data_IF_109579239808
#
_entry.id   IF_109579239808
#
_cell.length_a   1.000
_cell.length_b   1.000
_cell.length_c   1.000
_cell.angle_alpha   90.00
_cell.angle_beta   90.00
_cell.angle_gamma   90.00
#
_symmetry.space_group_name_H-M   'P 1'
#
loop_
_entity.id
_entity.type
_entity.pdbx_description
1 polymer ?
#
# COMPACT_ATOMS: atom_id res chain seq x y z
N UNK A 1 18.87 -23.00 -21.01
CA UNK A 1 19.76 -24.32 -20.51
C UNK A 1 20.60 -23.82 -20.53
N UNK A 2 21.62 -23.51 -19.59
CA UNK A 2 23.13 -23.51 -20.14
C UNK A 2 23.67 -24.55 -19.29
N UNK A 3 24.73 -25.43 -20.30
CA UNK A 3 25.64 -26.72 -19.58
C UNK A 3 27.01 -26.24 -18.98
N UNK A 4 27.33 -26.72 -17.95
CA UNK A 4 28.66 -26.06 -17.60
C UNK A 4 29.59 -27.51 -17.08
N UNK A 5 30.28 -27.70 -18.16
CA UNK A 5 30.79 -28.91 -17.51
C UNK A 5 32.03 -29.24 -16.34
N UNK A 6 32.68 -27.78 -16.65
CA UNK A 6 34.04 -27.47 -15.70
C UNK A 6 33.38 -26.77 -14.35
N UNK A 7 32.67 -26.56 -14.20
CA UNK A 7 31.84 -26.12 -12.61
C UNK A 7 32.51 -25.48 -12.58
N UNK A 8 32.55 -24.21 -13.47
CA UNK A 8 33.31 -22.82 -12.97
C UNK A 8 32.73 -22.14 -12.15
N UNK A 9 33.90 -21.93 -10.61
CA UNK A 9 33.22 -21.02 -9.97
C UNK A 9 33.04 -19.65 -10.24
N UNK A 10 33.63 -19.39 -11.59
CA UNK A 10 33.29 -18.04 -11.87
C UNK A 10 31.72 -17.94 -12.99
N UNK A 11 31.22 -19.07 -13.06
CA UNK A 11 29.56 -18.94 -13.60
C UNK A 11 28.67 -18.58 -12.31
N UNK A 12 29.40 -19.75 -11.25
CA UNK A 12 28.09 -19.60 -10.37
C UNK A 12 28.46 -17.90 -9.37
N UNK A 13 29.81 -17.46 -9.40
CA UNK A 13 30.09 -16.43 -8.50
C UNK A 13 29.55 -14.91 -9.79
N UNK A 14 29.59 -15.21 -10.64
CA UNK A 14 29.33 -14.20 -11.50
C UNK A 14 28.10 -13.78 -11.55
N UNK A 15 26.92 -14.80 -11.71
CA UNK A 15 25.24 -15.29 -11.81
C UNK A 15 24.99 -14.61 -10.25
N UNK A 16 25.92 -15.40 -8.93
CA UNK A 16 25.57 -14.39 -8.09
C UNK A 16 25.39 -13.32 -7.53
N UNK A 17 26.53 -12.96 -8.13
CA UNK A 17 27.53 -11.34 -8.42
C UNK A 17 25.61 -10.72 -9.10
N UNK A 18 25.12 -11.02 -10.41
CA UNK A 18 24.11 -10.41 -10.93
C UNK A 18 22.34 -10.96 -10.58
N UNK A 19 22.75 -11.32 -9.13
CA UNK A 19 21.10 -11.65 -8.50
C UNK A 19 20.52 -10.27 -8.12
N UNK A 20 19.48 -9.85 -8.40
CA UNK A 20 18.91 -8.70 -8.17
C UNK A 20 17.09 -8.76 -8.46
N UNK A 21 16.75 -9.14 -7.47
CA UNK A 21 15.73 -8.93 -7.06
C UNK A 21 14.76 -8.18 -7.60
N UNK A 22 15.25 -6.81 -7.43
CA UNK A 22 14.65 -5.59 -7.69
C UNK A 22 14.71 -5.06 -9.05
N UNK A 23 15.96 -5.57 -10.28
CA UNK A 23 15.72 -5.63 -11.60
C UNK A 23 15.05 -6.77 -12.22
N UNK A 24 14.69 -7.58 -11.40
CA UNK A 24 13.71 -8.86 -12.06
C UNK A 24 14.82 -10.03 -12.38
N UNK A 25 15.74 -10.24 -11.57
CA UNK A 25 16.60 -11.49 -11.62
C UNK A 25 16.80 -11.77 -10.44
N UNK A 26 16.41 -13.15 -10.63
CA UNK A 26 16.64 -13.65 -9.28
C UNK A 26 17.81 -15.19 -9.51
N UNK A 27 18.90 -15.44 -8.47
CA UNK A 27 19.51 -16.51 -8.75
C UNK A 27 19.36 -17.35 -7.44
N UNK A 28 19.04 -18.56 -7.46
CA UNK A 28 18.57 -19.29 -6.60
C UNK A 28 19.58 -20.67 -6.54
N UNK A 29 20.18 -20.82 -5.36
CA UNK A 29 21.30 -22.53 -5.29
C UNK A 29 20.21 -23.10 -4.06
N UNK A 30 20.00 -23.90 -4.88
CA UNK A 30 19.13 -25.74 -3.74
C UNK A 30 20.28 -25.58 -3.05
N UNK A 31 19.70 -26.01 -1.60
CA UNK A 31 20.19 -26.31 -0.87
C UNK A 31 20.93 -27.70 -0.69
N UNK A 32 22.36 -28.03 -0.92
CA UNK A 32 22.41 -29.62 -1.11
C UNK A 32 22.01 -30.47 -0.16
N UNK A 33 21.47 -31.74 -0.90
CA UNK A 33 21.08 -33.01 0.48
C UNK A 33 19.67 -32.79 0.82
N UNK A 34 18.90 -31.59 0.53
CA UNK A 34 17.55 -31.65 0.95
C UNK A 34 16.79 -31.89 -0.11
N UNK A 35 16.30 -33.05 -0.19
CA UNK A 35 15.33 -33.88 -0.98
C UNK A 35 13.95 -33.44 -0.70
N UNK A 36 13.50 -32.12 -1.54
CA UNK A 36 12.02 -31.98 -1.18
C UNK A 36 11.78 -31.11 -1.93
N UNK A 37 10.48 -30.79 -2.51
CA UNK A 37 10.12 -29.80 -3.19
C UNK A 37 9.83 -28.84 -2.42
N UNK A 38 9.42 -28.96 -0.82
CA UNK A 38 9.26 -28.11 0.11
C UNK A 38 10.71 -27.57 0.14
N UNK A 39 11.79 -28.49 0.47
CA UNK A 39 13.02 -27.12 0.53
C UNK A 39 13.14 -26.76 -0.65
N UNK A 40 13.15 -27.09 -1.58
CA UNK A 40 13.49 -26.35 -3.13
C UNK A 40 12.34 -24.67 -2.99
N UNK A 41 11.21 -25.31 -2.66
CA UNK A 41 10.21 -23.86 -2.75
C UNK A 41 10.72 -22.71 -1.29
N UNK A 42 11.44 -23.35 -0.65
CA UNK A 42 11.80 -22.46 0.77
C UNK A 42 13.33 -21.97 0.04
N UNK A 43 14.13 -22.51 -0.66
CA UNK A 43 15.38 -21.89 -1.10
C UNK A 43 15.12 -20.63 -2.19
N UNK A 44 13.89 -20.97 -2.95
CA UNK A 44 13.08 -20.06 -4.13
C UNK A 44 12.78 -18.72 -2.98
N UNK A 45 12.07 -19.02 -2.19
CA UNK A 45 11.60 -17.81 -1.11
C UNK A 45 12.89 -17.13 -0.35
N UNK A 46 13.57 -17.94 0.29
CA UNK A 46 14.66 -17.22 0.48
C UNK A 46 15.75 -16.61 -0.70
N UNK A 47 15.82 -17.20 -1.86
CA UNK A 47 16.68 -16.02 -2.89
C UNK A 47 15.40 -14.68 -2.81
N UNK A 48 14.56 -14.95 -2.84
CA UNK A 48 13.34 -13.82 -2.64
C UNK A 48 13.18 -12.68 -1.56
N UNK A 49 14.86 -13.06 -0.91
CA UNK A 49 14.70 -12.11 0.48
C UNK A 49 13.56 -12.71 1.59
N UNK A 50 12.80 -13.62 1.31
CA UNK A 50 11.70 -13.80 2.17
C UNK A 50 12.30 -14.57 3.64
N UNK A 51 11.64 -14.53 4.77
CA UNK A 51 11.59 -14.60 5.94
C UNK A 51 11.79 -16.29 5.85
N UNK A 52 12.56 -16.87 5.57
CA UNK A 52 13.00 -18.71 6.07
C UNK A 52 12.17 -18.79 7.60
N UNK A 53 13.29 -18.15 8.69
CA UNK A 53 13.15 -18.21 10.35
C UNK A 53 11.20 -18.22 10.29
N UNK A 54 10.58 -17.61 9.38
CA UNK A 54 9.20 -17.54 9.63
C UNK A 54 8.00 -18.24 8.96
N UNK A 55 8.84 -19.05 8.18
CA UNK A 55 7.81 -20.51 7.03
C UNK A 55 6.88 -21.10 7.93
N UNK A 56 7.12 -21.53 9.93
CA UNK A 56 6.69 -22.28 10.40
C UNK A 56 5.73 -21.68 11.28
N UNK A 57 6.26 -20.48 11.38
CA UNK A 57 4.78 -19.39 12.01
C UNK A 57 4.37 -19.23 11.36
N UNK A 58 4.47 -19.01 10.21
CA UNK A 58 3.12 -18.09 9.16
C UNK A 58 2.66 -19.64 8.83
N UNK A 59 2.65 -21.31 8.67
CA UNK A 59 2.43 -21.79 8.12
C UNK A 59 1.91 -22.16 6.60
N UNK A 60 3.10 -21.66 6.02
CA UNK A 60 3.85 -22.14 5.07
C UNK A 60 4.84 -23.37 4.69
N UNK A 61 4.47 -24.32 5.63
CA UNK A 61 5.01 -25.82 5.61
C UNK A 61 4.54 -26.52 4.53
N UNK A 62 5.09 -26.81 3.80
CA UNK A 62 4.38 -27.88 2.98
C UNK A 62 4.66 -27.29 1.52
N UNK A 63 4.95 -28.25 -0.13
CA UNK A 63 5.68 -27.48 -0.87
C UNK A 63 4.53 -27.36 -1.50
N UNK A 64 2.98 -27.25 -1.56
CA UNK A 64 1.89 -26.52 -2.27
C UNK A 64 1.85 -25.32 -1.94
N UNK A 65 1.33 -25.23 -0.32
CA UNK A 65 1.63 -24.19 0.37
C UNK A 65 2.81 -22.78 -0.25
N UNK A 66 4.00 -23.25 0.03
CA UNK A 66 5.11 -22.73 -0.24
C UNK A 66 5.27 -22.45 -1.46
N UNK A 67 4.73 -23.22 -2.90
CA UNK A 67 4.64 -23.12 -4.27
C UNK A 67 3.78 -21.52 -4.58
N UNK A 68 2.76 -21.85 -3.75
CA UNK A 68 1.85 -21.09 -3.93
C UNK A 68 2.26 -19.34 -3.51
N UNK A 69 3.05 -19.40 -2.72
CA UNK A 69 3.96 -18.22 -2.10
C UNK A 69 4.91 -18.25 -3.00
N UNK A 70 5.88 -19.22 -3.43
CA UNK A 70 6.82 -18.44 -4.81
C UNK A 70 5.98 -17.68 -5.74
N UNK A 71 4.78 -18.13 -6.13
CA UNK A 71 4.50 -17.58 -7.23
C UNK A 71 3.66 -16.34 -7.06
N UNK A 72 3.13 -16.14 -5.95
CA UNK A 72 2.64 -15.07 -5.46
C UNK A 72 3.89 -13.99 -5.48
N UNK A 73 5.26 -13.96 -4.72
CA UNK A 73 6.00 -13.27 -4.66
C UNK A 73 6.78 -12.90 -6.03
N UNK A 74 7.15 -13.99 -7.18
CA UNK A 74 7.32 -14.11 -8.38
C UNK A 74 6.52 -13.05 -9.35
N UNK A 75 5.36 -12.99 -9.26
CA UNK A 75 4.42 -11.89 -9.65
C UNK A 75 4.51 -10.70 -8.88
N UNK A 76 4.41 -10.44 -7.87
CA UNK A 76 4.49 -9.13 -6.80
C UNK A 76 5.79 -8.50 -7.20
N UNK A 77 6.72 -9.48 -7.33
CA UNK A 77 8.53 -8.49 -7.61
C UNK A 77 8.64 -8.53 -8.62
N UNK A 78 7.96 -8.72 -9.71
CA UNK A 78 7.95 -8.99 -11.34
C UNK A 78 9.21 -9.24 -12.03
N UNK A 79 9.56 -10.80 -11.23
CA UNK A 79 10.73 -11.43 -11.35
C UNK A 79 10.63 -11.78 -13.11
N UNK A 80 11.34 -11.44 -13.79
CA UNK A 80 11.33 -11.65 -15.40
C UNK A 80 12.30 -13.42 -15.79
N UNK A 81 13.17 -12.94 -14.95
CA UNK A 81 14.22 -13.93 -14.62
C UNK A 81 14.97 -15.37 -12.89
N UNK A 82 14.24 -16.70 -13.43
CA UNK A 82 14.54 -17.21 -11.98
C UNK A 82 15.41 -18.17 -12.64
N UNK A 83 17.13 -17.88 -12.22
CA UNK A 83 18.05 -18.75 -12.14
C UNK A 83 18.48 -19.87 -11.37
N UNK A 84 18.34 -21.05 -11.64
CA UNK A 84 18.44 -22.71 -10.69
C UNK A 84 19.68 -22.35 -11.20
N UNK A 85 20.94 -22.48 -9.76
CA UNK A 85 22.36 -23.34 -10.13
C UNK A 85 21.87 -24.56 -9.60
N UNK A 86 23.26 -25.61 -9.98
CA UNK A 86 23.17 -26.82 -9.76
C UNK A 86 21.80 -27.67 -10.41
N UNK A 87 21.12 -27.37 -11.13
CA UNK A 87 19.66 -28.00 -11.28
C UNK A 87 19.98 -29.17 -11.94
N UNK A 88 21.12 -29.88 -12.60
CA UNK A 88 21.49 -31.17 -12.42
C UNK A 88 21.18 -32.01 -11.32
N UNK A 89 21.68 -31.31 -9.78
CA UNK A 89 21.04 -32.11 -8.59
C UNK A 89 19.66 -32.39 -8.14
N UNK A 90 18.42 -31.88 -9.20
CA UNK A 90 17.34 -31.90 -8.52
C UNK A 90 16.43 -33.35 -9.15
N UNK A 91 15.28 -33.30 -8.69
CA UNK A 91 14.86 -34.57 -9.32
C UNK A 91 13.71 -34.71 -10.40
N UNK A 92 13.31 -35.20 -11.05
CA UNK A 92 11.97 -34.89 -12.31
C UNK A 92 11.28 -33.78 -11.60
N UNK A 93 10.58 -34.31 -10.56
CA UNK A 93 9.55 -33.79 -9.64
C UNK A 93 10.26 -32.36 -9.07
N UNK A 94 11.31 -32.17 -9.03
CA UNK A 94 11.45 -31.08 -9.13
C UNK A 94 11.52 -29.39 -10.30
N UNK A 95 12.13 -30.62 -11.33
CA UNK A 95 11.92 -29.74 -12.55
C UNK A 95 10.66 -29.44 -13.02
N UNK A 96 9.88 -30.56 -12.75
CA UNK A 96 7.95 -30.27 -13.18
C UNK A 96 7.74 -29.22 -12.23
N UNK A 97 7.99 -28.96 -10.73
CA UNK A 97 7.69 -27.70 -10.48
C UNK A 97 8.17 -26.57 -10.37
N UNK A 98 9.74 -26.80 -10.83
CA UNK A 98 9.78 -25.71 -10.99
C UNK A 98 9.54 -24.78 -12.59
N UNK A 99 9.18 -25.53 -13.42
CA UNK A 99 8.30 -25.32 -15.04
C UNK A 99 7.24 -24.91 -14.77
N UNK A 100 6.16 -25.62 -13.97
CA UNK A 100 4.87 -24.97 -13.25
C UNK A 100 4.83 -24.02 -12.69
N UNK A 101 5.44 -23.89 -11.68
CA UNK A 101 5.87 -22.31 -11.37
C UNK A 101 5.89 -21.03 -12.04
N UNK A 102 6.95 -21.67 -12.90
CA UNK A 102 7.32 -20.27 -14.01
C UNK A 102 6.71 -20.05 -15.06
N UNK A 103 6.18 -21.47 -15.67
CA UNK A 103 4.82 -20.97 -16.11
C UNK A 103 3.18 -19.94 -15.83
N UNK A 104 3.10 -20.46 -14.38
CA UNK A 104 2.38 -19.73 -13.55
C UNK A 104 2.38 -18.13 -13.54
N UNK A 105 3.68 -18.07 -12.98
CA UNK A 105 4.12 -16.30 -13.02
C UNK A 105 4.63 -15.86 -14.11
N UNK A 106 4.56 -16.57 -14.99
CA UNK A 106 5.15 -15.75 -16.44
C UNK A 106 6.94 -15.56 -16.13
N UNK A 107 7.22 -15.98 -15.54
CA UNK A 107 8.84 -16.37 -15.19
C UNK A 107 9.58 -17.14 -15.91
N UNK A 108 11.09 -16.57 -16.99
CA UNK A 108 11.83 -17.10 -17.62
C UNK A 108 12.49 -18.14 -16.64
N UNK A 109 13.03 -19.40 -16.59
CA UNK A 109 13.03 -20.55 -16.27
C UNK A 109 14.51 -20.55 -16.79
N UNK A 110 15.76 -20.50 -16.07
CA UNK A 110 17.09 -20.40 -16.48
C UNK A 110 17.78 -21.69 -15.32
N UNK A 111 17.83 -22.81 -16.13
CA UNK A 111 18.76 -24.02 -15.34
C UNK A 111 19.91 -23.90 -15.69
N UNK A 112 20.81 -23.69 -14.59
CA UNK A 112 22.68 -24.22 -15.23
C UNK A 112 22.51 -25.53 -14.48
N UNK A 113 23.53 -27.07 -14.88
CA UNK A 113 23.82 -27.78 -15.29
C UNK A 113 24.98 -27.75 -15.44
N UNK A 114 25.42 -28.54 -14.00
CA UNK A 114 27.20 -28.93 -14.37
C UNK A 114 26.95 -30.24 -14.95
N UNK A 115 27.30 -30.81 -16.30
CA UNK A 115 27.04 -31.66 -16.95
C UNK A 115 27.29 -31.63 -18.23
N UNK A 116 27.94 -32.39 -18.93
CA UNK A 116 28.69 -32.68 -20.71
C UNK A 116 26.89 -32.79 -21.39
N UNK A 117 26.22 -33.24 -20.76
CA UNK A 117 24.95 -33.90 -21.40
C UNK A 117 23.76 -33.87 -20.98
N UNK A 118 22.86 -33.40 -21.16
CA UNK A 118 21.06 -33.12 -20.35
C UNK A 118 20.87 -34.80 -19.99
N UNK A 119 20.31 -34.78 -18.84
CA UNK A 119 20.19 -35.84 -18.05
C UNK A 119 18.59 -36.83 -19.06
N UNK A 120 18.65 -37.72 -18.86
CA UNK A 120 17.19 -38.40 -20.18
C UNK A 120 15.95 -38.09 -19.04
N UNK A 121 15.96 -37.95 -17.67
CA UNK A 121 14.78 -37.57 -16.94
C UNK A 121 14.56 -35.94 -17.06
N UNK A 122 15.75 -35.80 -17.50
CA UNK A 122 15.42 -33.79 -17.82
C UNK A 122 15.01 -33.31 -18.84
N UNK A 123 15.62 -34.62 -19.84
CA UNK A 123 14.98 -34.58 -21.00
C UNK A 123 13.14 -34.36 -21.69
N UNK A 124 12.61 -35.71 -20.90
CA UNK A 124 12.14 -36.31 -20.44
C UNK A 124 10.66 -34.79 -19.79
N UNK A 125 11.13 -34.57 -18.91
CA UNK A 125 10.42 -32.92 -18.38
C UNK A 125 10.12 -32.11 -19.43
N UNK A 126 11.85 -31.77 -20.12
CA UNK A 126 11.60 -30.82 -21.25
C UNK A 126 10.76 -31.26 -22.14
N UNK A 127 10.27 -32.44 -22.12
CA UNK A 127 9.39 -32.60 -23.71
C UNK A 127 8.42 -32.13 -23.92
N UNK A 128 8.10 -31.38 -25.21
CA UNK A 128 7.20 -30.66 -25.61
C UNK A 128 7.19 -29.43 -24.68
N UNK A 129 8.30 -28.69 -24.24
CA UNK A 129 8.77 -27.36 -23.60
C UNK A 129 9.46 -26.71 -24.68
N UNK A 130 9.22 -25.40 -25.12
CA UNK A 130 10.17 -24.34 -25.90
C UNK A 130 11.31 -24.39 -25.17
N UNK A 131 12.44 -24.68 -25.25
CA UNK A 131 13.90 -24.78 -24.29
C UNK A 131 15.16 -24.32 -25.44
N UNK A 132 15.96 -23.45 -25.03
CA UNK A 132 17.26 -23.43 -25.54
C UNK A 132 18.31 -24.07 -25.03
N UNK A 133 19.40 -24.94 -25.57
CA UNK A 133 20.46 -25.17 -25.09
C UNK A 133 21.49 -24.84 -25.48
N UNK A 134 22.31 -24.02 -24.28
CA UNK A 134 23.28 -22.96 -24.28
C UNK A 134 25.06 -23.21 -23.54
N UNK A 135 26.08 -23.61 -24.43
CA UNK A 135 27.36 -23.83 -23.53
C UNK A 135 28.23 -22.74 -23.10
N UNK A 136 27.54 -21.34 -23.64
CA UNK A 136 28.46 -20.35 -23.15
C UNK A 136 27.86 -19.35 -22.06
N UNK A 137 28.11 -18.89 -21.39
CA UNK A 137 27.67 -17.75 -20.23
C UNK A 137 27.35 -16.79 -21.21
N UNK A 138 28.34 -16.06 -21.99
CA UNK A 138 28.18 -14.90 -22.76
C UNK A 138 26.65 -14.79 -23.56
N UNK A 139 25.75 -16.23 -23.77
CA UNK A 139 24.46 -15.83 -24.80
C UNK A 139 23.73 -16.01 -23.76
N UNK A 140 23.92 -16.27 -22.49
CA UNK A 140 22.28 -16.87 -21.74
C UNK A 140 21.75 -15.70 -20.89
N UNK A 141 22.45 -15.06 -20.51
CA UNK A 141 21.29 -13.54 -19.82
C UNK A 141 20.87 -12.40 -21.06
N UNK A 142 20.01 -12.41 -21.92
CA UNK A 142 19.97 -11.18 -22.66
C UNK A 142 20.42 -9.95 -21.26
N UNK A 143 21.00 -9.66 -21.24
CA UNK A 143 21.05 -8.28 -21.00
C UNK A 143 20.18 -7.59 -21.97
N UNK A 144 18.73 -7.36 -21.89
CA UNK A 144 17.95 -6.62 -22.45
C UNK A 144 18.68 -5.24 -22.06
N UNK A 145 19.36 -3.77 -22.72
CA UNK A 145 19.07 -3.09 -22.26
C UNK A 145 17.84 -2.42 -21.99
N UNK A 146 18.20 -2.09 -20.21
CA UNK A 146 17.04 -2.11 -19.24
C UNK A 146 15.61 -0.83 -20.08
N UNK A 147 14.78 -2.05 -20.53
CA UNK A 147 13.58 -1.59 -20.90
C UNK A 147 13.58 -0.26 -19.89
N UNK A 148 13.52 1.02 -20.18
CA UNK A 148 13.66 2.33 -19.34
C UNK A 148 12.99 1.69 -18.00
N UNK A 149 13.66 1.41 -17.20
CA UNK A 149 12.92 0.75 -15.96
C UNK A 149 11.39 1.56 -15.90
N UNK A 150 10.22 0.87 -15.87
CA UNK A 150 9.86 1.20 -15.17
C UNK A 150 9.75 1.20 -13.55
N UNK A 151 10.78 2.07 -13.03
CA UNK A 151 10.87 2.09 -12.15
C UNK A 151 9.01 2.37 -11.48
N UNK A 152 9.21 1.50 -10.50
CA UNK A 152 7.93 2.20 -9.65
C UNK A 152 8.68 3.65 -9.39
N UNK A 153 7.11 3.91 -9.89
CA UNK A 153 7.46 5.72 -9.96
C UNK A 153 8.04 6.00 -8.61
N UNK A 154 9.30 6.56 -8.72
CA UNK A 154 10.37 6.94 -8.03
C UNK A 154 10.67 6.38 -6.47
N UNK A 155 11.21 5.26 -6.58
CA UNK A 155 12.26 4.35 -5.03
C UNK A 155 13.15 5.47 -5.41
N UNK A 156 13.60 6.78 -5.91
CA UNK A 156 14.65 7.15 -5.45
C UNK A 156 13.99 8.92 -5.49
N UNK A 157 12.77 9.46 -4.39
CA UNK A 157 13.02 10.67 -4.29
C UNK A 157 12.49 10.68 -2.55
N UNK A 158 12.82 10.18 -1.82
CA UNK A 158 12.17 10.38 -0.32
C UNK A 158 13.63 10.18 0.45
N UNK A 159 14.74 10.26 -0.30
CA UNK A 159 16.06 10.69 0.29
C UNK A 159 16.73 12.07 0.74
N UNK A 160 15.76 12.99 0.71
CA UNK A 160 15.73 14.36 1.37
C UNK A 160 15.33 14.18 2.84
N UNK A 161 15.84 14.23 4.20
CA UNK A 161 15.23 14.53 4.93
C UNK A 161 14.15 15.27 4.78
N UNK A 162 12.49 15.12 5.16
CA UNK A 162 11.79 16.12 5.39
C UNK A 162 12.84 17.55 5.61
N UNK A 163 12.79 18.51 5.26
CA UNK A 163 12.96 20.12 6.29
C UNK A 163 12.39 19.96 7.66
N UNK A 164 13.17 19.57 8.49
CA UNK A 164 12.20 19.45 9.71
C UNK A 164 11.26 20.43 9.79
N UNK A 165 10.17 19.53 9.69
CA UNK A 165 8.62 20.59 9.29
C UNK A 165 8.09 21.53 10.48
N UNK A 166 8.16 22.54 11.01
CA UNK A 166 7.91 23.70 11.69
C UNK A 166 6.79 23.23 11.72
N UNK A 167 6.33 22.77 13.26
CA UNK A 167 5.30 22.58 13.53
C UNK A 167 4.34 23.65 13.35
N UNK A 168 2.86 23.05 12.70
CA UNK A 168 1.62 24.27 13.33
C UNK A 168 1.35 24.66 14.20
N UNK A 169 1.00 26.18 14.68
CA UNK A 169 -0.05 26.50 15.88
C UNK A 169 -1.10 25.47 15.35
N UNK A 170 -2.00 25.34 16.48
CA UNK A 170 -3.70 24.93 16.57
C UNK A 170 -4.24 25.63 16.46
N UNK A 171 -4.72 25.05 14.99
CA UNK A 171 -6.12 26.56 14.63
C UNK A 171 -7.22 25.27 13.89
N UNK A 172 -8.07 25.22 14.55
CA UNK A 172 -9.24 24.36 14.20
C UNK A 172 -10.71 25.21 13.82
N UNK A 173 -10.56 26.55 13.44
CA UNK A 173 -11.49 26.86 12.71
C UNK A 173 -12.47 26.42 11.66
N UNK A 174 -13.57 26.35 11.86
CA UNK A 174 -14.74 25.05 11.21
C UNK A 174 -15.13 26.47 9.83
N UNK A 175 -15.04 27.82 10.11
CA UNK A 175 -15.99 28.53 9.29
C UNK A 175 -14.98 29.26 8.02
N UNK A 176 -15.49 28.04 7.23
CA UNK A 176 -14.41 28.42 5.86
C UNK A 176 -14.35 29.68 5.52
N UNK A 177 -15.51 30.85 5.58
CA UNK A 177 -15.79 31.91 5.01
C UNK A 177 -15.28 33.14 6.18
N UNK A 178 -14.75 32.60 7.13
CA UNK A 178 -13.84 33.45 7.90
C UNK A 178 -12.56 33.01 8.47
N UNK A 179 -12.36 31.64 7.93
CA UNK A 179 -10.84 30.93 8.31
C UNK A 179 -9.56 31.63 7.84
N UNK A 180 -9.25 32.30 7.25
CA UNK A 180 -8.20 33.11 7.02
C UNK A 180 -7.69 34.47 7.51
N UNK A 181 -9.04 35.29 8.00
CA UNK A 181 -9.16 36.23 8.19
C UNK A 181 -9.30 36.59 10.00
N UNK A 182 -9.65 35.33 10.67
CA UNK A 182 -9.79 35.19 12.06
C UNK A 182 -8.70 34.60 12.81
N UNK A 183 -7.35 34.17 11.33
CA UNK A 183 -6.48 33.13 11.99
C UNK A 183 -5.26 33.94 12.61
N UNK A 184 -4.87 35.50 12.21
CA UNK A 184 -3.87 36.88 12.84
C UNK A 184 -4.34 36.59 14.39
N UNK A 185 -5.51 36.89 14.86
CA UNK A 185 -6.25 36.50 15.99
C UNK A 185 -5.75 35.22 16.76
N UNK A 186 -6.06 34.39 16.43
CA UNK A 186 -6.27 33.47 16.99
C UNK A 186 -4.15 32.67 17.43
N UNK A 187 -3.91 32.64 16.32
CA UNK A 187 -2.66 31.99 16.42
C UNK A 187 -1.05 33.05 16.07
N UNK A 188 -1.08 34.53 16.05
CA UNK A 188 -0.45 35.46 15.53
C UNK A 188 -0.47 35.43 14.18
N UNK A 189 0.74 36.75 13.89
CA UNK A 189 0.85 36.48 12.12
C UNK A 189 1.81 35.16 11.53
N UNK A 190 2.83 35.24 12.94
CA UNK A 190 3.93 34.14 12.00
C UNK A 190 3.44 33.03 11.78
N UNK A 191 2.47 32.79 12.65
CA UNK A 191 1.39 31.50 12.95
C UNK A 191 0.34 31.28 11.42
N UNK A 192 -0.43 32.42 11.63
CA UNK A 192 -0.75 32.74 10.42
C UNK A 192 0.12 32.25 9.14
N UNK A 193 1.08 33.06 8.43
CA UNK A 193 1.57 32.74 7.60
C UNK A 193 1.94 31.73 7.08
N UNK A 194 2.56 30.58 8.39
CA UNK A 194 3.06 29.06 8.25
C UNK A 194 1.39 28.30 7.82
N UNK A 195 0.63 28.95 8.63
CA UNK A 195 -0.75 27.67 8.08
C UNK A 195 -1.70 28.41 7.26
N UNK A 196 -1.15 29.17 6.79
CA UNK A 196 -1.86 30.00 5.62
C UNK A 196 -1.26 29.75 4.31
N UNK A 197 0.50 29.56 4.43
CA UNK A 197 1.14 28.55 3.28
C UNK A 197 0.49 27.41 3.08
N UNK A 198 -0.12 26.43 4.08
CA UNK A 198 -0.02 25.19 3.84
C UNK A 198 -1.65 25.26 3.49
N UNK A 199 -2.59 25.95 3.84
CA UNK A 199 -4.29 26.13 3.36
C UNK A 199 -3.97 26.53 1.94
N UNK A 200 -3.03 27.39 0.80
CA UNK A 200 -3.06 27.74 -0.08
C UNK A 200 -2.87 26.82 -1.07
N UNK A 201 -1.65 25.62 -0.33
CA UNK A 201 -1.45 24.72 -1.37
C UNK A 201 -2.83 23.52 -1.19
N UNK A 202 -3.12 23.37 -0.38
CA UNK A 202 -4.41 22.35 -0.40
C UNK A 202 -5.90 22.96 -1.40
N UNK A 203 -6.26 24.37 -1.49
CA UNK A 203 -7.26 25.34 -1.68
C UNK A 203 -6.33 25.02 -3.36
N UNK A 204 -5.19 25.63 -3.96
CA UNK A 204 -4.63 25.21 -5.13
C UNK A 204 -4.85 23.50 -5.74
N UNK A 205 -4.39 22.24 -4.41
CA UNK A 205 -4.68 21.04 -5.28
C UNK A 205 -5.53 20.69 -5.49
N UNK A 206 -7.02 21.78 -4.54
CA UNK A 206 -8.52 21.06 -4.75
C UNK A 206 -8.80 21.96 -5.97
N UNK A 207 -8.47 22.92 -6.53
CA UNK A 207 -9.01 23.84 -7.88
C UNK A 207 -8.70 22.97 -8.67
N UNK A 208 -7.13 22.80 -8.82
CA UNK A 208 -6.53 21.47 -10.34
C UNK A 208 -7.77 20.34 -10.14
N UNK A 209 -7.27 19.90 -9.15
CA UNK A 209 -8.26 18.63 -8.88
C UNK A 209 -9.68 18.44 -9.59
N UNK A 210 -10.45 19.39 -9.13
CA UNK A 210 -11.98 19.56 -9.73
C UNK A 210 -11.75 20.39 -11.17
N UNK A 211 -10.75 21.03 -11.61
CA UNK A 211 -10.63 21.32 -13.05
C UNK A 211 -10.41 20.37 -13.87
N UNK A 212 -9.44 18.86 -13.43
CA UNK A 212 -9.68 17.87 -14.01
C UNK A 212 -10.81 16.75 -13.90
N UNK A 213 -11.62 16.84 -13.17
CA UNK A 213 -12.48 16.15 -12.73
C UNK A 213 -13.76 16.76 -13.49
N UNK A 214 -14.29 17.99 -13.25
CA UNK A 214 -15.42 18.59 -14.00
C UNK A 214 -15.52 18.86 -15.41
N UNK A 215 -15.22 18.19 -16.61
CA UNK A 215 -14.86 17.97 -17.59
C UNK A 215 -16.39 17.36 -17.89
N UNK A 216 -17.27 18.37 -18.33
CA UNK A 216 -18.96 17.73 -18.51
C UNK A 216 -19.90 18.76 -18.38
N UNK A 217 -20.99 18.31 -18.82
CA UNK A 217 -22.46 19.36 -18.42
C UNK A 217 -23.00 18.84 -17.28
N UNK A 218 -22.43 18.13 -16.46
CA UNK A 218 -23.51 17.49 -15.18
C UNK A 218 -21.76 17.70 -14.24
N UNK A 219 -22.30 18.77 -13.05
CA UNK A 219 -21.51 18.54 -11.93
C UNK A 219 -21.69 17.51 -10.65
N UNK A 220 -21.46 15.97 -11.12
CA UNK A 220 -21.84 15.90 -9.79
C UNK A 220 -20.31 15.36 -9.71
N UNK A 221 -20.20 14.95 -8.77
CA UNK A 221 -18.80 14.25 -8.09
C UNK A 221 -18.96 13.04 -7.68
N UNK A 222 -18.56 12.10 -7.46
CA UNK A 222 -18.05 11.01 -6.94
C UNK A 222 -17.80 11.07 -5.75
N UNK A 223 -17.98 10.50 -4.32
CA UNK A 223 -17.78 10.79 -3.27
C UNK A 223 -16.39 9.77 -2.84
N UNK A 224 -16.38 8.92 -3.49
CA UNK A 224 -15.27 7.85 -3.13
C UNK A 224 -14.33 8.75 -3.63
N UNK A 225 -14.13 9.33 -5.04
CA UNK A 225 -13.05 9.96 -5.83
C UNK A 225 -12.80 11.21 -4.86
N UNK A 226 -13.67 11.68 -4.25
CA UNK A 226 -13.77 12.91 -3.49
C UNK A 226 -12.70 12.58 -2.10
N UNK A 227 -12.77 11.63 -1.15
CA UNK A 227 -12.23 10.98 -0.16
C UNK A 227 -11.02 10.30 -0.80
N UNK A 228 -10.51 9.65 -2.03
CA UNK A 228 -9.15 9.15 -2.04
C UNK A 228 -8.60 10.57 -2.09
N UNK A 229 -8.54 11.62 -3.33
CA UNK A 229 -8.06 12.92 -3.41
C UNK A 229 -7.84 13.31 -1.56
N UNK A 230 -8.79 13.30 -1.10
CA UNK A 230 -8.36 14.31 -0.06
C UNK A 230 -7.22 13.59 1.42
N UNK A 231 -7.43 12.22 0.85
CA UNK A 231 -6.23 11.06 1.44
C UNK A 231 -5.16 11.37 0.55
N UNK A 232 -4.84 11.46 -0.12
CA UNK A 232 -3.56 11.44 -0.88
C UNK A 232 -3.30 13.22 -1.05
N UNK A 233 -3.74 14.05 -0.81
CA UNK A 233 -3.23 15.48 -0.29
C UNK A 233 -3.04 15.55 0.93
N UNK A 234 -3.11 14.42 2.03
CA UNK A 234 -2.81 14.99 3.68
C UNK A 234 -2.22 13.59 4.30
N UNK A 235 -1.88 12.79 3.49
CA UNK A 235 -1.11 11.61 3.41
C UNK A 235 0.35 11.67 4.02
N UNK A 236 1.47 12.86 3.59
CA UNK A 236 2.83 13.19 3.83
C UNK A 236 2.75 14.08 4.73
N UNK A 237 1.23 14.54 4.97
CA UNK A 237 1.61 15.18 6.43
C UNK A 237 2.55 15.29 7.57
N UNK A 238 3.23 16.59 7.76
CA UNK A 238 3.82 15.86 9.11
C UNK A 238 3.27 16.25 10.29
N UNK A 239 2.12 16.59 10.34
CA UNK A 239 1.18 17.04 11.56
C UNK A 239 -0.34 16.87 11.27
N UNK A 240 -0.90 16.52 12.37
CA UNK A 240 -2.37 17.06 12.40
C UNK A 240 -2.54 18.27 12.18
N UNK A 241 -1.94 19.17 12.29
CA UNK A 241 -2.40 20.69 12.12
C UNK A 241 -2.02 21.17 10.70
N UNK A 242 -1.23 20.01 10.14
CA UNK A 242 -0.85 20.55 8.45
C UNK A 242 -2.34 19.47 7.69
N UNK A 243 -2.67 18.80 7.79
CA UNK A 243 -3.32 17.96 7.37
C UNK A 243 -4.82 19.06 7.42
N UNK A 244 -4.98 19.39 8.99
CA UNK A 244 -5.87 20.11 9.13
C UNK A 244 -6.52 21.29 8.12
N UNK A 245 -5.31 22.08 7.80
CA UNK A 245 -4.51 22.66 7.13
C UNK A 245 -4.95 22.85 5.74
N UNK A 246 -4.39 21.79 5.42
CA UNK A 246 -4.49 21.10 3.83
C UNK A 246 -6.04 20.86 3.75
N UNK A 247 -6.63 20.31 4.17
CA UNK A 247 -8.32 20.15 4.33
C UNK A 247 -9.24 21.10 4.12
N UNK A 248 -8.65 22.17 4.98
CA UNK A 248 -9.27 23.54 4.95
C UNK A 248 -9.28 24.48 3.91
N UNK A 249 -7.98 24.09 3.64
CA UNK A 249 -8.12 24.55 2.54
C UNK A 249 -8.39 24.17 1.17
N UNK A 250 -8.59 22.57 0.74
CA UNK A 250 -9.31 21.69 -0.11
C UNK A 250 -10.89 22.40 -0.03
N UNK A 251 -11.41 22.76 0.97
CA UNK A 251 -12.54 23.22 1.56
C UNK A 251 -12.90 24.49 0.86
N UNK A 252 -12.47 25.11 0.83
CA UNK A 252 -11.45 26.56 0.14
C UNK A 252 -11.91 26.16 -0.93
N UNK A 253 -10.94 25.43 -1.49
CA UNK A 253 -11.20 25.21 -3.05
C UNK A 253 -12.26 24.33 -3.67
N UNK A 254 -12.73 23.97 -2.99
CA UNK A 254 -13.96 23.33 -3.37
C UNK A 254 -15.64 24.32 -3.33
N UNK A 255 -15.12 25.13 -2.26
CA UNK A 255 -16.53 26.23 -2.50
C UNK A 255 -16.35 26.74 -3.29
N UNK A 256 -15.27 27.66 -3.74
CA UNK A 256 -14.57 28.59 -4.72
C UNK A 256 -15.47 28.13 -6.12
N UNK A 257 -15.89 26.88 -6.19
CA UNK A 257 -16.44 25.71 -7.68
C UNK A 257 -17.73 25.37 -7.14
N UNK A 258 -18.69 26.39 -6.05
CA UNK A 258 -19.92 25.99 -5.66
C UNK A 258 -20.48 24.33 -4.94
N UNK A 259 -19.36 23.63 -4.44
CA UNK A 259 -19.17 22.47 -3.93
C UNK A 259 -18.98 22.76 -2.41
N UNK A 260 -19.90 22.42 -1.59
CA UNK A 260 -20.24 21.93 -0.10
C UNK A 260 -19.39 21.07 0.36
N UNK A 261 -18.05 20.88 0.82
CA UNK A 261 -17.38 19.91 1.10
C UNK A 261 -17.62 19.76 2.86
N UNK A 262 -17.82 19.31 3.75
CA UNK A 262 -18.23 18.86 4.70
C UNK A 262 -16.99 18.04 5.13
N UNK A 263 -16.53 18.74 6.32
CA UNK A 263 -14.88 18.21 6.81
C UNK A 263 -15.89 17.21 8.30
N UNK A 264 -14.99 16.67 9.23
CA UNK A 264 -15.62 16.64 10.60
C UNK A 264 -14.75 17.77 11.29
N UNK A 265 -15.80 18.10 12.31
CA UNK A 265 -15.13 19.07 13.36
C UNK A 265 -13.79 18.56 13.71
N UNK A 266 -12.92 20.33 13.01
CA UNK A 266 -11.41 19.73 13.30
C UNK A 266 -11.19 19.76 14.63
N UNK A 267 -11.84 20.00 15.92
CA UNK A 267 -11.51 19.63 17.12
C UNK A 267 -11.37 18.13 17.06
N UNK A 268 -11.98 17.39 16.15
CA UNK A 268 -11.86 16.01 16.85
C UNK A 268 -10.86 15.64 16.14
N UNK A 269 -10.41 15.96 14.93
CA UNK A 269 -8.83 15.60 14.17
C UNK A 269 -7.72 15.85 14.60
N UNK A 270 -7.76 17.05 15.38
CA UNK A 270 -6.25 17.26 16.30
C UNK A 270 -6.30 16.61 17.90
N UNK A 271 -7.44 16.61 18.12
CA UNK A 271 -7.24 15.88 19.96
C UNK A 271 -7.37 14.37 19.56
N UNK A 272 -7.16 13.79 18.51
CA UNK A 272 -6.74 12.12 18.40
C UNK A 272 -8.24 11.56 18.89
N UNK A 273 -9.98 12.29 18.39
CA UNK A 273 -10.59 11.06 18.34
C UNK A 273 -11.05 10.54 17.37
N UNK A 274 -10.42 11.43 16.34
CA UNK A 274 -10.53 10.50 14.56
C UNK A 274 -8.79 10.78 14.02
N UNK A 275 -9.31 9.22 13.57
CA UNK A 275 -7.91 8.23 13.60
C UNK A 275 -8.00 8.33 11.57
N UNK A 276 -6.85 7.96 10.96
CA UNK A 276 -6.90 7.57 9.74
C UNK A 276 -5.57 8.27 9.27
N UNK A 277 -5.59 7.77 7.42
CA UNK A 277 -3.98 8.59 7.12
C UNK A 277 -4.06 10.46 6.88
N UNK A 278 -2.75 10.84 7.30
CA UNK A 278 -2.33 11.86 7.67
C UNK A 278 -2.79 12.49 8.77
N UNK A 279 -3.64 11.79 10.28
CA UNK A 279 -3.41 12.22 10.85
C UNK A 279 -2.77 11.29 12.41
N UNK A 280 -2.49 10.08 12.09
CA UNK A 280 -1.77 9.38 13.22
C UNK A 280 -1.07 8.59 12.52
N UNK A 281 -0.53 8.32 11.41
CA UNK A 281 0.70 8.25 10.57
C UNK A 281 1.21 9.07 10.24
N UNK A 282 2.04 9.42 10.32
CA UNK A 282 2.90 11.01 10.11
C UNK A 282 4.02 10.89 8.55
N UNK A 283 4.78 11.38 8.33
CA UNK A 283 5.46 10.90 7.30
C UNK A 283 6.15 9.40 6.96
N UNK A 284 6.61 8.81 8.43
CA UNK A 284 7.00 7.57 8.36
C UNK A 284 6.05 6.59 8.51
N UNK A 285 4.82 6.67 8.36
CA UNK A 285 3.88 5.33 8.23
C UNK A 285 4.26 4.05 7.51
N UNK A 286 4.17 4.63 6.52
CA UNK A 286 4.46 3.43 5.40
C UNK A 286 5.71 3.94 4.11
N UNK A 287 6.89 4.39 4.83
CA UNK A 287 8.35 4.63 3.85
C UNK A 287 8.38 3.16 3.38
N UNK A 288 9.66 3.49 2.04
CA UNK A 288 10.61 2.44 1.25
C UNK A 288 10.95 1.23 2.78
N UNK A 289 11.74 2.07 3.40
CA UNK A 289 12.79 1.41 4.34
C UNK A 289 11.48 0.59 4.96
N UNK A 290 10.06 0.74 5.17
CA UNK A 290 8.81 -0.06 6.38
C UNK A 290 8.37 -1.61 4.56
N UNK A 291 8.71 -0.88 4.08
CA UNK A 291 8.22 -1.89 3.16
C UNK A 291 8.97 -2.84 2.85
N UNK A 292 10.50 -2.65 2.46
CA UNK A 292 11.36 -3.37 2.71
C UNK A 292 11.56 -4.23 4.23
N UNK A 293 11.46 -3.99 5.37
CA UNK A 293 11.62 -4.61 6.14
C UNK A 293 9.83 -5.57 6.29
N UNK A 294 9.04 -4.95 5.70
CA UNK A 294 7.82 -5.76 5.37
C UNK A 294 8.10 -7.11 4.77
N UNK A 295 9.42 -6.82 3.41
CA UNK A 295 9.05 -7.63 2.87
C UNK A 295 10.44 -8.55 2.97
N UNK A 296 11.25 -8.18 3.57
CA UNK A 296 12.36 -9.15 4.15
C UNK A 296 11.65 -9.75 5.58
N UNK A 297 11.28 -9.46 6.51
CA UNK A 297 10.59 -10.20 7.61
C UNK A 297 9.61 -10.71 7.64
N UNK A 298 8.60 -10.97 6.15
CA UNK A 298 7.55 -11.98 6.10
C UNK A 298 7.77 -13.41 5.01
N UNK A 299 7.17 -13.97 5.23
CA UNK A 299 6.99 -15.06 4.51
C UNK A 299 6.03 -15.18 3.65
N UNK A 300 4.70 -15.36 4.16
CA UNK A 300 3.43 -15.71 3.97
C UNK A 300 3.25 -13.99 3.08
N UNK A 301 2.57 -13.34 2.01
CA UNK A 301 1.81 -12.84 0.95
C UNK A 301 0.97 -11.90 2.10
N UNK A 302 0.10 -13.12 2.65
CA UNK A 302 -1.22 -12.34 3.33
C UNK A 302 -0.94 -11.81 4.48
N UNK A 303 0.08 -12.20 4.83
CA UNK A 303 0.24 -11.37 6.38
C UNK A 303 1.52 -9.85 6.19
N UNK A 304 1.85 -9.98 4.85
CA UNK A 304 3.03 -8.72 4.12
C UNK A 304 1.63 -7.52 4.24
N UNK A 305 0.60 -7.90 3.30
CA UNK A 305 -0.34 -6.87 3.02
C UNK A 305 -1.19 -6.76 4.42
N UNK A 306 -1.35 -7.40 5.49
CA UNK A 306 -1.81 -7.25 6.39
C UNK A 306 -1.29 -6.11 7.09
N UNK A 307 -0.14 -6.64 7.36
CA UNK A 307 0.80 -4.88 8.10
C UNK A 307 0.62 -3.98 7.29
N UNK A 308 1.00 -3.92 5.47
CA UNK A 308 1.09 -2.80 4.96
C UNK A 308 -0.59 -2.44 5.03
N UNK A 309 -1.98 -2.61 4.96
CA UNK A 309 -2.85 -2.37 4.75
C UNK A 309 -3.19 -1.72 6.29
N UNK A 310 -2.99 -2.20 7.59
CA UNK A 310 -3.35 -1.55 8.99
C UNK A 310 -2.53 -0.56 8.78
N UNK A 311 -1.29 -0.10 8.50
CA UNK A 311 -0.56 0.88 7.95
C UNK A 311 -1.40 1.96 6.96
N UNK A 312 -1.50 1.27 6.33
CA UNK A 312 -2.04 2.54 5.10
C UNK A 312 -3.09 2.92 5.77
N UNK A 313 -4.60 2.14 6.29
CA UNK A 313 -5.98 2.75 6.72
C UNK A 313 -5.73 3.49 8.04
N UNK A 314 -4.59 2.89 9.06
CA UNK A 314 -4.54 3.72 10.21
C UNK A 314 -5.32 2.61 11.21
N UNK A 315 -6.30 1.31 10.27
CA UNK A 315 -7.35 0.17 11.00
C UNK A 315 -6.78 -0.41 11.65
N UNK A 316 -6.74 -0.96 12.70
CA UNK A 316 -6.65 -2.47 13.18
C UNK A 316 -6.92 -3.57 12.97
N UNK A 317 -5.93 -4.19 12.59
CA UNK A 317 -6.33 -5.36 12.01
C UNK A 317 -7.23 -6.42 11.71
N UNK A 318 -8.01 -6.79 13.06
CA UNK A 318 -9.61 -7.30 13.43
C UNK A 318 -10.21 -7.01 12.44
N UNK A 319 -10.66 -5.11 12.20
CA UNK A 319 -11.57 -4.78 11.17
C UNK A 319 -10.90 -5.55 9.36
N UNK A 320 -9.49 -5.25 9.20
CA UNK A 320 -9.72 -6.04 7.81
C UNK A 320 -9.97 -7.46 7.37
N UNK A 321 -10.01 -7.98 8.55
CA UNK A 321 -9.72 -9.21 7.96
C UNK A 321 -11.18 -9.90 7.56
N UNK A 322 -12.40 -9.49 7.66
CA UNK A 322 -13.50 -9.68 7.09
C UNK A 322 -13.63 -9.16 5.84
N UNK A 323 -12.57 -8.57 5.20
CA UNK A 323 -12.34 -7.94 3.50
C UNK A 323 -12.36 -8.97 2.75
N UNK A 324 -13.64 -8.48 1.58
CA UNK A 324 -14.20 -9.19 0.54
C UNK A 324 -13.27 -8.50 -0.64
N UNK A 325 -13.06 -9.40 -1.68
CA UNK A 325 -11.55 -9.04 -2.67
C UNK A 325 -12.62 -7.95 -3.61
N UNK A 326 -13.72 -7.73 -3.23
CA UNK A 326 -14.18 -6.32 -4.47
C UNK A 326 -13.65 -4.98 -3.43
N UNK A 327 -13.61 -5.34 -2.26
CA UNK A 327 -12.69 -4.02 -0.98
C UNK A 327 -11.99 -3.34 -2.11
N UNK A 328 -11.03 -3.99 -2.83
CA UNK A 328 -9.62 -3.78 -3.83
C UNK A 328 -10.59 -3.52 -5.08
N UNK A 329 -9.98 -2.48 -5.82
CA UNK A 329 -10.40 -1.81 -6.87
C UNK A 329 -9.38 -2.92 -7.94
N UNK A 330 -9.56 -3.09 -9.15
CA UNK A 330 -8.99 -4.48 -9.77
C UNK A 330 -7.61 -3.86 -10.47
N UNK A 331 -7.20 -3.26 -10.25
CA UNK A 331 -5.98 -2.83 -10.36
C UNK A 331 -5.03 -2.43 -8.82
N UNK A 332 -5.98 -2.59 -7.95
CA UNK A 332 -5.09 -2.24 -6.45
C UNK A 332 -4.89 -0.74 -6.45
N UNK A 333 -5.76 0.36 -7.00
CA UNK A 333 -5.50 1.72 -6.88
C UNK A 333 -6.02 2.29 -5.47
N UNK A 334 -7.25 1.37 -5.30
CA UNK A 334 -8.17 1.63 -4.36
C UNK A 334 -8.16 0.79 -3.39
N UNK A 335 -8.77 1.34 -1.94
CA UNK A 335 -9.38 -0.12 -1.04
C UNK A 335 -10.17 0.77 -0.47
N UNK A 336 -11.89 -0.11 -0.74
CA UNK A 336 -13.08 0.57 -0.27
C UNK A 336 -13.40 -0.67 0.98
N UNK A 337 -13.69 0.33 1.93
CA UNK A 337 -13.70 -0.01 3.25
C UNK A 337 -15.60 0.26 3.63
N UNK A 338 -16.23 -0.87 3.43
CA UNK A 338 -17.86 -0.81 4.11
C UNK A 338 -18.36 -1.64 5.38
N UNK A 339 -18.34 -0.61 6.04
CA UNK A 339 -18.91 -1.23 7.55
C UNK A 339 -20.70 -1.23 7.96
N UNK A 340 -21.22 -2.12 8.56
CA UNK A 340 -22.76 -2.42 9.13
C UNK A 340 -22.67 -2.47 10.16
N UNK A 341 -23.41 -0.73 10.74
CA UNK A 341 -23.00 -0.51 12.30
C UNK A 341 -24.08 -1.80 12.53
N UNK A 342 -23.89 -2.60 13.46
CA UNK A 342 -24.63 -3.76 14.37
C UNK A 342 -25.03 -2.86 15.84
N UNK A 343 -26.13 -2.22 15.81
CA UNK A 343 -27.48 -1.70 16.91
C UNK A 343 -27.75 -1.82 17.50
N UNK A 344 -27.91 -3.15 18.12
CA UNK A 344 -29.25 -3.98 18.93
C UNK A 344 -30.16 -2.84 19.51
N UNK A 345 -31.02 -2.25 19.00
CA UNK A 345 -31.64 -1.49 20.29
C UNK A 345 -32.99 -2.70 20.66
N UNK A 346 -32.75 -2.67 21.85
CA UNK A 346 -33.60 -3.47 22.49
C UNK A 346 -34.72 -2.72 23.12
N UNK A 347 -35.69 -2.84 21.98
CA UNK A 347 -37.01 -2.45 21.68
C UNK A 347 -38.05 -3.50 22.92
N UNK A 348 -38.13 -3.52 23.62
CA UNK A 348 -39.09 -4.72 24.57
C UNK A 348 -40.45 -5.00 23.40
N UNK A 349 -40.54 -6.31 23.14
CA UNK A 349 -41.41 -7.03 22.65
C UNK A 349 -41.59 -7.17 20.84
N UNK A 350 -40.88 -6.19 20.16
CA UNK A 350 -40.82 -6.30 18.41
C UNK A 350 -39.31 -6.58 18.02
N UNK A 351 -39.00 -7.60 17.49
CA UNK A 351 -37.46 -7.92 16.90
C UNK A 351 -37.47 -7.00 15.82
N UNK A 352 -37.42 -5.90 15.36
CA UNK A 352 -36.90 -4.88 14.26
C UNK A 352 -35.55 -4.75 14.04
N UNK A 353 -34.76 -5.29 13.50
CA UNK A 353 -33.75 -4.95 12.96
C UNK A 353 -33.63 -3.43 12.12
N UNK A 354 -33.29 -2.20 12.30
CA UNK A 354 -33.27 -1.23 11.83
C UNK A 354 -31.87 -1.47 11.19
N UNK A 355 -31.68 -1.90 9.91
CA UNK A 355 -30.90 -1.52 8.71
C UNK A 355 -30.18 0.24 9.29
N UNK A 356 -29.67 0.23 9.79
CA UNK A 356 -28.48 1.62 9.67
C UNK A 356 -27.65 1.65 8.30
N UNK A 357 -27.55 3.13 7.81
CA UNK A 357 -26.79 3.05 6.42
C UNK A 357 -25.46 2.58 6.41
N UNK A 358 -24.80 2.15 5.77
CA UNK A 358 -23.40 1.25 5.68
C UNK A 358 -22.57 2.68 5.61
N UNK A 359 -21.76 3.00 6.51
CA UNK A 359 -20.34 3.94 6.37
C UNK A 359 -19.33 3.29 5.59
N UNK A 360 -19.05 4.14 4.64
CA UNK A 360 -18.04 3.66 3.58
C UNK A 360 -16.46 4.38 3.55
N UNK A 361 -15.50 4.72 3.72
CA UNK A 361 -14.11 4.90 3.25
C UNK A 361 -13.42 4.15 2.42
N UNK A 362 -13.06 5.20 1.47
CA UNK A 362 -12.05 4.94 0.41
C UNK A 362 -10.69 5.06 0.53
N UNK A 363 -9.78 4.41 0.86
CA UNK A 363 -8.51 4.97 1.04
C UNK A 363 -7.74 4.34 -0.48
N UNK A 364 -6.43 5.78 -0.99
CA UNK A 364 -5.88 5.09 -2.09
C UNK A 364 -4.43 4.59 -1.61
N UNK A 365 -4.49 3.40 -2.58
CA UNK A 365 -3.00 2.59 -2.50
C UNK A 365 -2.19 3.12 -3.15
N UNK A 366 -0.72 3.43 -2.35
CA UNK A 366 0.20 3.64 -3.05
C UNK A 366 1.00 2.75 -3.99
N UNK A 367 1.37 3.11 -5.18
CA UNK A 367 1.76 2.27 -5.78
C UNK A 367 2.56 1.42 -5.72
N UNK A 368 3.80 1.53 -4.27
CA UNK A 368 4.78 0.94 -3.70
C UNK A 368 3.94 -0.28 -3.32
N UNK A 369 3.17 -0.03 -2.49
CA UNK A 369 2.28 -1.21 -2.24
C UNK A 369 1.61 -2.57 -2.46
N UNK A 370 1.21 -1.67 -4.06
CA UNK A 370 0.17 -2.74 -4.70
C UNK A 370 0.82 -3.85 -5.13
N UNK A 371 2.00 -4.24 -5.60
CA UNK A 371 2.78 -5.36 -5.50
C UNK A 371 2.55 -6.42 -4.14
N UNK A 372 2.39 -6.02 -3.18
CA UNK A 372 2.29 -6.36 -2.06
C UNK A 372 0.48 -7.31 -1.97
N UNK A 373 -0.20 -6.77 -2.41
CA UNK A 373 -1.97 -6.46 -2.60
C UNK A 373 -2.14 -7.41 -3.68
N UNK A 374 -0.91 -7.32 -4.74
CA UNK A 374 -1.14 -8.19 -5.71
C UNK A 374 -1.17 -9.47 -5.61
N UNK A 375 0.08 -9.71 -4.58
CA UNK A 375 0.67 -11.03 -4.20
C UNK A 375 -0.46 -11.87 -3.40
N UNK A 376 -1.15 -11.21 -2.37
CA UNK A 376 -2.08 -11.31 -1.89
C UNK A 376 -3.17 -12.18 -2.95
N UNK A 377 -3.71 -11.14 -4.08
CA UNK A 377 -4.36 -11.92 -5.12
C UNK A 377 -3.93 -13.00 -5.65
N UNK A 378 -2.85 -13.24 -5.64
CA UNK A 378 -2.09 -14.36 -6.61
C UNK A 378 -2.55 -15.46 -5.47
N UNK A 379 -2.12 -15.91 -3.81
CA UNK A 379 -1.71 -16.24 -3.30
C UNK A 379 -3.37 -16.89 -3.17
N UNK A 380 -4.27 -15.86 -2.78
CA UNK A 380 -5.79 -16.47 -2.69
C UNK A 380 -6.82 -16.63 -3.60
N UNK A 381 -6.44 -16.60 -4.76
CA UNK A 381 -7.20 -17.38 -6.25
C UNK A 381 -7.31 -18.54 -6.14
N UNK A 382 -5.40 -19.14 -5.60
CA UNK A 382 -5.21 -20.73 -5.76
C UNK A 382 -5.64 -21.34 -4.50
N UNK A 383 -5.97 -20.78 -3.49
CA UNK A 383 -6.70 -21.33 -2.08
C UNK A 383 -8.23 -21.48 -2.31
N UNK A 384 -8.79 -22.90 -2.02
CA UNK A 384 -10.27 -23.27 -1.62
C UNK A 384 -10.81 -22.06 -1.11
N UNK A 385 -10.20 -20.68 -1.59
CA UNK A 385 -11.01 -19.86 -0.72
C UNK A 385 -12.78 -19.36 -1.17
N UNK A 386 -13.19 -19.98 -0.83
CA UNK A 386 -14.98 -20.23 -1.04
C UNK A 386 -15.92 -19.45 -0.07
N UNK A 387 -15.07 -18.51 0.62
CA UNK A 387 -15.62 -17.55 1.34
C UNK A 387 -15.02 -15.84 0.47
N UNK A 388 -14.76 -15.64 -0.41
CA UNK A 388 -14.45 -14.39 -1.46
C UNK A 388 -13.83 -13.51 -0.52
N UNK A 389 -12.87 -13.77 0.32
CA UNK A 389 -12.20 -12.52 1.51
C UNK A 389 -10.39 -12.72 0.98
N UNK A 390 -10.12 -11.42 1.20
CA UNK A 390 -8.74 -11.39 1.00
C UNK A 390 -7.93 -11.71 2.21
N UNK A 391 -8.46 -11.57 3.48
CA UNK A 391 -8.13 -12.78 4.64
C UNK A 391 -8.81 -14.18 4.79
N UNK A 392 -8.26 -14.52 4.31
CA UNK A 392 -9.19 -16.10 4.68
C UNK A 392 -8.92 -16.50 6.46
N UNK A 393 -10.33 -16.43 6.27
CA UNK A 393 -10.75 -16.29 7.93
C UNK A 393 -10.42 -17.25 8.92
N UNK A 394 -9.52 -16.95 9.37
CA UNK A 394 -8.90 -17.74 10.79
C UNK A 394 -8.26 -17.18 11.74
N UNK A 395 -8.70 -17.02 12.72
CA UNK A 395 -8.31 -16.21 14.12
C UNK A 395 -6.93 -16.26 14.29
N UNK A 396 -5.90 -17.02 13.81
CA UNK A 396 -5.02 -17.37 13.73
C UNK A 396 -3.93 -16.57 13.05
N UNK A 397 -4.95 -15.86 12.17
CA UNK A 397 -4.33 -14.48 11.21
C UNK A 397 -3.98 -13.47 12.30
N UNK A 398 -4.57 -12.98 12.95
CA UNK A 398 -4.40 -11.44 13.46
C UNK A 398 -2.86 -11.66 14.27
N UNK A 399 -2.92 -12.22 14.98
CA UNK A 399 -1.98 -13.05 16.12
C UNK A 399 -0.55 -13.10 15.67
N UNK A 400 -0.39 -14.00 13.97
CA UNK A 400 0.44 -13.76 12.94
C UNK A 400 0.99 -12.79 13.06
N UNK A 401 0.31 -12.22 12.04
CA UNK A 401 -0.04 -10.78 11.49
C UNK A 401 0.85 -9.47 12.83
N UNK A 402 0.32 -9.53 13.98
CA UNK A 402 0.99 -9.04 15.17
C UNK A 402 2.70 -9.30 15.69
N UNK A 403 2.84 -10.63 15.35
CA UNK A 403 3.83 -11.56 15.60
C UNK A 403 5.12 -11.05 14.55
N UNK A 404 4.24 -11.23 12.77
CA UNK A 404 5.46 -10.75 12.30
C UNK A 404 5.70 -9.68 11.98
N UNK A 405 4.84 -8.30 12.48
CA UNK A 405 4.64 -6.93 12.80
C UNK A 405 6.33 -6.38 13.95
N UNK A 406 5.98 -7.17 14.90
CA UNK A 406 6.61 -6.91 15.87
C UNK A 406 7.93 -7.48 15.23
N UNK A 407 8.64 -8.68 14.51
CA UNK A 407 9.90 -9.52 14.17
C UNK A 407 10.32 -8.55 13.06
N UNK A 408 9.35 -7.88 12.19
CA UNK A 408 9.96 -6.51 11.12
C UNK A 408 10.00 -5.25 11.99
N UNK A 409 10.02 -5.13 13.34
CA UNK A 409 10.40 -3.49 13.83
C UNK A 409 8.97 -3.24 14.16
N UNK A 410 8.04 -3.29 13.05
CA UNK A 410 6.79 -2.37 12.85
C UNK A 410 5.70 -2.05 14.41
N UNK A 411 5.25 -1.21 14.54
CA UNK A 411 4.45 -0.25 15.42
C UNK A 411 3.06 -0.91 14.53
N UNK A 412 2.48 -1.78 14.75
CA UNK A 412 0.94 -1.17 13.99
C UNK A 412 0.13 -0.55 14.96
N UNK A 413 -0.89 -0.01 14.14
CA UNK A 413 -2.13 0.96 14.94
C UNK A 413 -2.17 0.15 15.79
N UNK A 414 -2.91 0.98 17.78
CA UNK A 414 -2.88 0.38 18.51
C UNK A 414 -4.45 -0.88 18.58
N UNK A 415 -3.89 -1.65 18.47
CA UNK A 415 -4.75 -2.90 18.72
C UNK A 415 -5.87 -2.83 19.87
N UNK A 416 -5.76 -1.98 21.25
CA UNK A 416 -6.17 -1.81 22.21
C UNK A 416 -6.89 -0.78 22.73
N UNK A 417 -6.58 0.33 21.60
CA UNK A 417 -7.83 1.94 21.35
C UNK A 417 -8.86 1.37 20.60
N UNK A 418 -9.54 0.57 21.72
CA UNK A 418 -11.56 0.62 21.82
C UNK A 418 -11.46 -0.76 21.40
N UNK A 419 -12.28 -1.54 21.73
CA UNK A 419 -13.25 -2.89 20.52
C UNK A 419 -14.27 -1.32 19.65
N UNK A 420 -13.94 -0.50 19.59
CA UNK A 420 -14.63 0.54 18.71
C UNK A 420 -13.97 1.43 17.89
N UNK A 421 -12.88 1.37 17.51
CA UNK A 421 -11.83 1.36 16.33
C UNK A 421 -12.30 0.92 15.20
N UNK A 422 -13.50 1.54 14.94
CA UNK A 422 -14.79 1.06 13.96
C UNK A 422 -14.09 1.89 12.64
N UNK A 423 -14.83 1.89 11.83
CA UNK A 423 -14.86 3.00 10.78
C UNK A 423 -15.44 4.41 10.60
N UNK A 424 -16.14 4.57 11.52
CA UNK A 424 -16.83 5.31 12.00
C UNK A 424 -16.03 6.44 12.73
N UNK A 425 -15.02 5.71 13.07
CA UNK A 425 -13.62 6.93 14.11
C UNK A 425 -12.78 7.37 12.77
N UNK A 426 -13.18 6.71 11.28
CA UNK A 426 -11.84 7.28 10.08
C UNK A 426 -12.31 8.56 9.86
N UNK A 427 -12.04 9.80 9.59
CA UNK A 427 -11.95 10.99 9.28
C UNK A 427 -12.89 11.21 7.88
N UNK A 428 -11.84 9.98 6.98
CA UNK A 428 -12.75 9.50 5.56
C UNK A 428 -14.64 9.91 5.66
N UNK A 429 -14.66 8.58 6.75
CA UNK A 429 -16.32 8.50 7.09
C UNK A 429 -17.07 9.65 6.63
N UNK A 430 -16.81 10.66 7.80
CA UNK A 430 -17.41 12.49 7.86
C UNK A 430 -17.71 13.02 6.91
N UNK A 431 -17.04 12.77 5.22
CA UNK A 431 -16.96 13.55 4.09
C UNK A 431 -17.96 13.31 3.62
N UNK A 432 -18.87 14.67 3.45
CA UNK A 432 -19.38 14.83 2.14
C UNK A 432 -19.38 16.03 1.30
N UNK A 433 -20.05 15.27 0.37
CA UNK A 433 -19.61 16.95 -0.76
C UNK A 433 -20.95 16.90 -1.88
N UNK A 434 -21.65 18.18 -1.55
CA UNK A 434 -23.15 18.54 -2.71
C UNK A 434 -22.52 19.44 -3.53
N UNK A 435 -23.12 19.58 -4.42
CA UNK A 435 -23.08 20.59 -5.22
C UNK A 435 -23.81 21.95 -4.35
N UNK A 436 -24.14 23.02 -4.50
CA UNK A 436 -24.42 24.23 -3.68
C UNK A 436 -24.01 25.26 -4.57
N UNK A 437 -24.69 26.06 -5.77
CA UNK A 437 -24.60 27.18 -6.37
C UNK A 437 -24.67 28.39 -5.80
N UNK A 438 -25.09 28.49 -4.75
CA UNK A 438 -25.61 29.36 -4.14
C UNK A 438 -26.10 29.20 -2.72
N UNK A 439 -25.30 30.02 -1.33
CA UNK A 439 -25.76 29.92 -0.19
C UNK A 439 -26.31 30.88 0.49
N UNK A 440 -25.91 32.12 -0.33
CA UNK A 440 -26.74 33.57 -0.07
C UNK A 440 -25.28 34.65 -0.35
N UNK A 441 -26.02 36.13 -1.04
CA UNK A 441 -25.23 37.06 -0.83
C UNK A 441 -24.02 37.77 -0.17
N UNK A 442 -24.65 37.63 1.10
CA UNK A 442 -24.03 37.72 2.59
C UNK A 442 -22.80 36.89 2.70
N UNK A 443 -23.33 35.62 2.36
CA UNK A 443 -22.47 34.46 2.92
C UNK A 443 -21.10 34.36 1.85
N UNK A 444 -21.56 34.57 0.25
CA UNK A 444 -20.47 34.48 -0.71
C UNK A 444 -19.50 35.72 -0.71
N UNK A 445 -19.96 36.89 -0.65
CA UNK A 445 -19.01 38.04 -0.29
C UNK A 445 -18.26 37.61 1.12
N UNK A 446 -18.38 37.21 1.80
CA UNK A 446 -17.98 36.97 2.97
C UNK A 446 -16.60 35.77 2.70
N UNK A 447 -17.05 34.81 2.37
CA UNK A 447 -15.45 34.13 1.78
C UNK A 447 -14.73 34.43 0.56
N UNK A 448 -15.35 35.38 -0.07
CA UNK A 448 -14.76 36.08 -1.10
C UNK A 448 -13.59 36.91 -0.36
N UNK A 449 -13.92 37.97 0.73
CA UNK A 449 -13.19 38.97 1.04
C UNK A 449 -11.92 37.84 2.00
N UNK A 450 -12.57 36.99 2.88
CA UNK A 450 -11.44 35.97 3.61
C UNK A 450 -10.57 35.10 2.54
N UNK A 451 -11.18 34.91 1.31
CA UNK A 451 -10.15 33.97 0.25
C UNK A 451 -9.07 35.51 -0.86
N UNK A 452 -9.83 36.66 -0.47
CA UNK A 452 -8.77 37.78 -0.80
C UNK A 452 -7.39 38.41 0.41
N UNK A 453 -7.98 37.89 1.96
CA UNK A 453 -7.44 38.33 3.01
C UNK A 453 -6.09 38.51 2.70
N UNK A 454 -5.38 38.91 2.93
CA UNK A 454 -3.71 40.10 3.08
C UNK A 454 -3.41 40.38 4.70
N UNK A 455 -3.05 40.36 5.61
CA UNK A 455 -2.49 41.09 6.72
C UNK A 455 -2.25 41.68 6.53
N UNK A 456 -1.92 43.25 7.41
CA UNK A 456 -1.27 44.32 7.37
C UNK A 456 -0.16 44.02 7.91
N UNK A 457 1.22 43.84 7.44
CA UNK A 457 2.22 43.63 8.49
C UNK A 457 2.47 44.70 9.21
N UNK A 458 2.29 45.86 9.08
CA UNK A 458 2.30 47.15 10.00
C UNK A 458 1.79 47.29 11.36
N UNK A 459 0.08 46.53 11.48
CA UNK A 459 -0.62 46.56 12.68
C UNK A 459 -0.44 45.57 14.49
N UNK A 460 0.73 44.82 13.93
CA UNK A 460 0.62 44.29 15.25
C UNK A 460 2.53 44.66 15.68
N UNK A 461 3.27 45.26 15.31
CA UNK A 461 4.28 45.61 16.19
C UNK A 461 3.81 46.99 17.18
N UNK A 462 2.60 47.28 17.40
CA UNK A 462 2.16 48.26 18.25
C UNK A 462 1.21 47.23 19.65
N UNK A 463 1.55 45.66 19.24
CA UNK A 463 0.91 44.52 20.95
C UNK A 463 1.74 43.98 21.13
N UNK A 464 3.38 44.23 21.00
CA UNK A 464 4.13 43.16 21.40
C UNK A 464 4.72 43.70 23.31
#
# INVERSE_FOLDING_TARGET
>A
MLLDPGDEVRVSVGLLQRHDPAGGLVVVHPTPGLCGLAALAHDVLAALGRSICRLKAERLVGSARAGRAVVAWLLADQIEDLVVLRADRLSAAGWDWLLAVCRRSGTRLVLICHVHAVAPALADVLEGTSHEILTDLGTTLPGRPGRPGRAPAAIHSVLAPAPQAVDLPLYANEQIHTYRSAAPAAIGLRGFLQTDAVYQQGRAAAGAWLDTHLTGAWKVLDIAQVQLFLTELVQDSPTRNHSLARLRGAQGGFRARSFDLKLPPGQLMVTGQLTGPGLDGGAAGLSVAVLQRIRAGVAHPTIGAGIALSLLTQLPILFLHSLPWEALSPDNHALRLTWFPQYATLVPSKFTIRRHHPITAVFPVPPAVRPLLQAVRCFAAESDNTTGRLFASTSFTFERIGAAAAHCKITLPDQHRHRAANLLQTWQSHVTCTYTPYLGSKFDTRFIADQAFAPNPHVQAASA
#
